data_IF_802259355005
#
_entry.id   IF_802259355005
#
_cell.length_a   1.000
_cell.length_b   1.000
_cell.length_c   1.000
_cell.angle_alpha   90.00
_cell.angle_beta   90.00
_cell.angle_gamma   90.00
#
_symmetry.space_group_name_H-M   'P 1'
#
loop_
_entity.id
_entity.type
_entity.pdbx_description
1 polymer ?
#
# COMPACT_ATOMS: atom_id res chain seq x y z
N UNK A 1 4.02 38.07 -0.77
CA UNK A 1 4.12 36.46 -1.26
C UNK A 1 5.06 36.40 -0.46
N UNK A 2 5.53 35.74 0.90
CA UNK A 2 6.70 35.85 1.65
C UNK A 2 6.87 33.91 0.97
N UNK A 3 7.77 34.03 0.53
CA UNK A 3 8.37 32.67 -0.03
C UNK A 3 8.38 31.67 1.17
N UNK A 4 7.84 31.07 1.34
CA UNK A 4 8.79 29.47 2.00
C UNK A 4 10.42 29.50 2.20
N UNK A 5 10.68 29.82 3.28
CA UNK A 5 12.20 29.44 3.81
C UNK A 5 12.30 27.95 4.02
N UNK A 6 13.00 27.44 2.87
CA UNK A 6 13.48 26.23 3.35
C UNK A 6 13.95 25.91 4.33
N UNK A 7 13.74 25.29 5.34
CA UNK A 7 15.07 24.90 6.44
C UNK A 7 15.72 23.93 5.93
N UNK A 8 16.87 24.65 6.24
CA UNK A 8 18.34 24.15 5.72
C UNK A 8 19.03 22.36 6.00
N UNK A 9 18.36 21.92 5.90
CA UNK A 9 18.12 20.52 5.54
C UNK A 9 17.16 20.07 4.89
N UNK A 10 17.82 19.75 3.26
CA UNK A 10 16.91 19.06 2.58
C UNK A 10 16.51 18.12 2.91
N UNK A 11 15.94 17.34 3.05
CA UNK A 11 14.82 15.85 3.05
C UNK A 11 15.95 14.68 2.19
N UNK A 12 16.70 15.41 1.23
CA UNK A 12 17.11 14.54 0.12
C UNK A 12 16.25 15.06 -0.92
N UNK A 13 15.33 15.19 -1.17
CA UNK A 13 14.28 16.07 -2.30
C UNK A 13 15.29 17.29 -2.94
N UNK A 14 15.53 16.44 -3.89
CA UNK A 14 16.16 17.68 -5.19
C UNK A 14 14.86 18.54 -5.46
N UNK A 15 15.21 19.97 -5.48
CA UNK A 15 13.96 20.80 -6.12
C UNK A 15 13.76 20.44 -7.87
N UNK A 16 14.43 19.43 -8.41
CA UNK A 16 14.18 18.53 -10.06
C UNK A 16 14.20 17.18 -9.79
N UNK A 17 13.52 16.70 -9.94
CA UNK A 17 13.29 15.15 -10.17
C UNK A 17 14.33 14.90 -11.48
N UNK A 18 15.14 13.89 -11.32
CA UNK A 18 16.28 13.30 -12.41
C UNK A 18 15.70 13.12 -13.40
N UNK A 19 13.84 12.36 -13.65
CA UNK A 19 13.67 12.01 -14.36
C UNK A 19 12.30 13.08 -14.49
N UNK A 20 12.03 13.41 -15.58
CA UNK A 20 10.71 14.23 -15.85
C UNK A 20 9.66 13.95 -17.15
N UNK A 21 8.76 14.39 -17.31
CA UNK A 21 7.89 14.23 -18.45
C UNK A 21 8.57 15.36 -18.98
N UNK A 22 8.28 15.48 -20.53
CA UNK A 22 8.43 16.90 -21.33
C UNK A 22 7.58 18.14 -20.99
N UNK A 23 8.28 18.86 -21.16
CA UNK A 23 6.87 20.19 -21.39
C UNK A 23 7.00 20.54 -19.45
N UNK A 24 7.45 20.11 -18.74
CA UNK A 24 7.55 20.39 -17.32
C UNK A 24 8.77 20.64 -16.30
N UNK A 25 8.79 22.23 -16.68
CA UNK A 25 10.73 22.95 -16.66
C UNK A 25 10.49 23.55 -14.86
N UNK A 26 9.34 23.49 -14.52
CA UNK A 26 9.00 24.85 -12.55
C UNK A 26 9.91 23.69 -12.06
N UNK A 27 10.49 24.31 -11.00
CA UNK A 27 11.06 23.67 -10.08
C UNK A 27 9.84 22.63 -9.14
N UNK A 28 10.19 22.02 -8.50
CA UNK A 28 9.30 21.19 -7.54
C UNK A 28 9.54 21.92 -6.21
N UNK A 29 8.74 22.65 -5.64
CA UNK A 29 8.15 23.57 -4.32
C UNK A 29 8.16 22.43 -3.14
N UNK A 30 8.63 22.38 -1.80
CA UNK A 30 8.34 21.81 -0.45
C UNK A 30 7.71 22.83 0.08
N UNK A 31 6.45 22.31 0.50
CA UNK A 31 5.42 22.82 1.18
C UNK A 31 5.58 22.11 2.27
N UNK A 32 4.73 22.81 3.52
CA UNK A 32 4.60 21.95 4.79
C UNK A 32 3.04 21.07 4.35
N UNK A 33 3.06 19.98 5.01
CA UNK A 33 1.51 19.09 5.18
C UNK A 33 0.48 19.96 5.46
N UNK A 34 0.53 20.91 6.38
CA UNK A 34 -0.24 21.64 6.49
C UNK A 34 -0.68 22.49 5.65
N UNK A 35 0.37 23.20 4.97
CA UNK A 35 -0.52 23.73 3.82
C UNK A 35 -1.27 23.25 2.34
N UNK A 36 -0.85 22.08 2.35
CA UNK A 36 -1.38 20.89 1.65
C UNK A 36 -2.64 19.90 1.85
N UNK A 37 -2.43 19.75 3.24
CA UNK A 37 -3.56 19.05 3.60
C UNK A 37 -4.23 19.23 5.35
N UNK A 38 -5.28 19.17 5.62
CA UNK A 38 -5.97 19.99 6.98
C UNK A 38 -6.65 18.60 7.28
N UNK A 39 -6.53 18.45 9.11
CA UNK A 39 -6.91 17.50 9.87
C UNK A 39 -8.49 17.56 9.76
N UNK A 40 -9.33 16.39 9.57
CA UNK A 40 -10.52 16.46 9.10
C UNK A 40 -11.47 15.25 10.38
N UNK A 41 -12.43 16.06 11.52
CA UNK A 41 -12.90 15.24 12.23
C UNK A 41 -14.31 15.33 12.15
N UNK A 42 -15.13 14.70 11.21
CA UNK A 42 -16.48 14.91 10.90
C UNK A 42 -17.50 13.60 11.46
N UNK A 43 -18.04 13.32 12.40
CA UNK A 43 -19.09 12.20 12.94
C UNK A 43 -19.98 12.13 12.76
N UNK A 44 -20.88 11.41 13.63
CA UNK A 44 -22.17 11.23 13.86
C UNK A 44 -22.89 10.84 12.05
N UNK A 45 -22.07 9.58 11.11
CA UNK A 45 -22.62 9.44 10.45
C UNK A 45 -22.96 7.34 10.41
N UNK A 46 -23.53 7.24 11.24
CA UNK A 46 -23.85 5.49 11.76
C UNK A 46 -24.01 4.78 10.77
N UNK A 47 -24.79 5.08 9.72
CA UNK A 47 -25.36 5.23 8.68
C UNK A 47 -24.40 4.43 7.17
N UNK A 48 -23.42 5.02 7.02
CA UNK A 48 -22.16 5.09 6.46
C UNK A 48 -21.67 3.63 6.45
N UNK A 49 -20.90 3.20 5.18
CA UNK A 49 -20.29 1.87 5.27
C UNK A 49 -18.74 1.82 5.93
N UNK A 50 -18.65 1.44 6.59
CA UNK A 50 -17.45 0.93 7.98
C UNK A 50 -16.51 0.02 7.02
N UNK A 51 -15.26 1.16 6.74
CA UNK A 51 -14.00 0.94 6.31
C UNK A 51 -12.70 0.05 7.29
N UNK A 52 -12.38 -0.34 6.68
CA UNK A 52 -10.76 -1.25 7.19
C UNK A 52 -9.71 -0.51 6.50
N UNK A 53 -8.55 -0.38 6.79
CA UNK A 53 -7.26 -0.37 6.49
C UNK A 53 -6.98 -1.53 6.07
N UNK A 54 -6.43 -1.66 4.54
CA UNK A 54 -5.27 -2.76 4.11
C UNK A 54 -4.10 -1.82 3.76
N UNK A 55 -2.99 -1.92 4.39
CA UNK A 55 -1.88 -1.63 3.79
C UNK A 55 -1.32 -1.76 2.62
N UNK A 56 -0.98 -0.81 2.10
CA UNK A 56 -0.54 -0.85 0.31
C UNK A 56 -2.15 -1.34 -0.35
N UNK A 57 -2.82 -0.76 -0.24
CA UNK A 57 -3.90 -1.26 -1.20
C UNK A 57 -5.24 -0.08 -0.45
N UNK A 58 -5.07 0.84 0.49
CA UNK A 58 -5.87 1.65 0.89
C UNK A 58 -7.13 1.09 2.34
N UNK A 59 -8.41 1.89 1.41
CA UNK A 59 -9.55 1.59 2.21
C UNK A 59 -10.03 0.18 1.84
N UNK A 60 -10.97 -1.00 2.34
CA UNK A 60 -12.27 -1.51 1.87
C UNK A 60 -13.61 -1.50 2.88
N UNK A 61 -14.59 -1.68 2.15
CA UNK A 61 -15.36 -1.84 3.43
C UNK A 61 -15.30 -3.27 4.11
N UNK A 62 -15.70 -3.70 5.44
CA UNK A 62 -14.78 -4.15 6.65
C UNK A 62 -15.62 -5.74 6.05
N UNK A 63 -16.72 -5.80 5.84
CA UNK A 63 -17.27 -7.11 5.07
C UNK A 63 -16.33 -8.07 3.79
N UNK A 64 -15.50 -6.82 3.01
CA UNK A 64 -15.03 -7.64 2.01
C UNK A 64 -13.21 -7.89 2.64
N UNK A 65 -12.77 -7.41 3.94
CA UNK A 65 -11.86 -7.52 4.48
C UNK A 65 -11.33 -8.81 5.29
N UNK A 66 -12.96 -9.91 5.59
CA UNK A 66 -12.72 -11.03 5.50
C UNK A 66 -12.31 -11.11 7.60
N UNK A 67 -12.51 -9.90 7.99
CA UNK A 67 -12.78 -9.68 9.42
C UNK A 67 -13.97 -9.49 10.01
N UNK A 68 -14.58 -10.48 10.95
CA UNK A 68 -15.56 -10.22 11.36
C UNK A 68 -15.01 -9.54 13.34
N UNK A 69 -14.78 -8.29 12.66
CA UNK A 69 -15.08 -7.70 14.38
C UNK A 69 -16.41 -7.04 14.79
N UNK A 70 -16.68 -7.85 15.77
CA UNK A 70 -18.58 -7.28 16.39
C UNK A 70 -17.78 -6.13 17.10
N UNK A 71 -18.34 -5.09 16.31
CA UNK A 71 -19.00 -3.77 17.39
C UNK A 71 -19.77 -3.32 17.36
N UNK A 72 -20.30 -2.51 18.51
CA UNK A 72 -21.01 -2.36 19.07
C UNK A 72 -22.06 -0.73 18.70
N UNK A 73 -22.93 -1.05 17.83
CA UNK A 73 -23.67 -0.50 16.99
C UNK A 73 -23.44 1.06 17.30
N UNK A 74 -23.84 1.43 18.67
CA UNK A 74 -23.65 2.64 19.37
C UNK A 74 -22.22 3.39 19.25
N UNK A 75 -21.35 2.80 19.12
CA UNK A 75 -20.09 3.52 18.95
C UNK A 75 -19.61 4.15 17.33
N UNK A 76 -20.62 3.74 16.11
CA UNK A 76 -20.49 4.22 14.93
C UNK A 76 -20.79 5.60 15.13
N UNK A 77 -21.45 6.45 16.04
CA UNK A 77 -21.16 7.73 15.68
C UNK A 77 -19.98 8.47 16.04
N UNK A 78 -19.06 7.73 16.75
CA UNK A 78 -17.71 8.16 17.04
C UNK A 78 -16.74 7.69 15.79
N UNK A 79 -17.05 7.32 14.52
CA UNK A 79 -16.31 6.80 13.88
C UNK A 79 -16.45 8.50 13.31
N UNK A 80 -14.94 8.57 12.13
CA UNK A 80 -14.91 9.95 11.28
C UNK A 80 -15.24 9.31 10.03
N UNK A 81 -15.85 10.60 9.55
CA UNK A 81 -16.00 10.20 7.65
C UNK A 81 -15.13 10.64 7.04
N UNK A 82 -14.85 9.86 5.96
CA UNK A 82 -13.66 10.20 4.82
C UNK A 82 -14.20 10.06 3.44
N UNK A 83 -13.44 11.09 3.13
CA UNK A 83 -14.02 11.46 0.98
C UNK A 83 -13.26 9.73 0.46
N UNK A 84 -13.64 9.66 -0.36
CA UNK A 84 -12.32 9.32 -1.56
C UNK A 84 -11.37 10.18 -2.00
N UNK A 85 -10.44 10.01 -1.88
CA UNK A 85 -8.92 10.64 -2.00
C UNK A 85 -8.41 11.15 -0.55
N UNK A 86 -9.14 11.28 0.40
CA UNK A 86 -8.63 11.25 1.75
C UNK A 86 -7.87 10.49 2.03
N UNK A 87 -6.50 11.28 2.95
CA UNK A 87 -5.60 10.31 3.80
C UNK A 87 -5.50 9.69 4.86
N UNK A 88 -5.08 8.98 5.52
CA UNK A 88 -5.33 8.30 6.54
C UNK A 88 -4.28 7.68 7.17
N UNK A 89 -3.82 8.93 8.68
CA UNK A 89 -2.62 8.01 9.32
C UNK A 89 -3.49 7.10 10.33
N UNK A 90 -2.99 5.76 10.25
CA UNK A 90 -3.23 4.82 11.16
C UNK A 90 -2.56 4.46 11.96
N UNK A 91 -2.24 3.45 12.96
CA UNK A 91 -1.88 3.25 14.00
C UNK A 91 -0.30 2.34 13.89
N UNK A 92 -0.60 2.40 12.66
CA UNK A 92 0.64 1.06 11.47
C UNK A 92 1.62 2.20 10.58
N UNK A 93 0.82 3.54 10.28
CA UNK A 93 1.39 4.34 9.38
C UNK A 93 3.02 4.49 9.21
N UNK A 94 3.46 4.31 10.34
CA UNK A 94 4.98 4.41 10.17
C UNK A 94 6.05 3.39 9.95
N UNK A 95 5.00 2.50 9.22
CA UNK A 95 5.89 0.93 9.13
C UNK A 95 5.83 1.16 7.34
N UNK A 96 4.54 1.76 6.94
CA UNK A 96 3.92 1.32 5.73
C UNK A 96 3.90 2.78 4.74
N UNK A 97 3.57 4.05 5.62
CA UNK A 97 2.99 5.06 4.84
C UNK A 97 1.75 4.97 5.20
N UNK A 98 0.86 6.07 4.30
CA UNK A 98 -0.41 6.45 4.45
C UNK A 98 -1.19 6.01 3.75
N UNK A 99 -2.51 5.61 4.07
CA UNK A 99 -3.04 5.17 3.08
C UNK A 99 -4.30 5.90 2.73
N UNK A 100 -4.47 5.85 1.22
CA UNK A 100 -5.90 6.80 0.89
C UNK A 100 -7.04 6.26 1.14
N UNK A 101 -8.07 6.82 1.06
CA UNK A 101 -9.59 6.46 1.08
C UNK A 101 -9.96 6.17 -0.69
N UNK A 102 -10.10 4.70 -0.64
CA UNK A 102 -10.94 4.85 -2.20
C UNK A 102 -12.45 4.83 -2.44
N UNK A 103 -12.97 4.99 -1.29
CA UNK A 103 -14.39 5.06 -1.45
C UNK A 103 -14.59 6.05 -0.01
N UNK A 104 -15.97 6.71 -0.18
CA UNK A 104 -16.73 7.16 0.89
C UNK A 104 -16.89 6.51 2.06
N UNK A 105 -16.94 6.51 3.53
CA UNK A 105 -17.26 5.68 4.14
C UNK A 105 -16.72 6.33 6.04
N UNK A 106 -16.78 5.47 6.89
CA UNK A 106 -16.23 6.22 7.82
C UNK A 106 -15.20 5.63 8.14
N UNK A 107 -14.21 5.54 9.24
CA UNK A 107 -13.21 4.72 9.99
C UNK A 107 -12.94 5.31 11.49
N UNK A 108 -12.15 3.98 12.21
CA UNK A 108 -11.67 4.12 13.37
C UNK A 108 -11.72 5.58 13.67
N UNK A 109 -12.45 5.81 15.36
CA UNK A 109 -11.90 7.20 16.20
C UNK A 109 -10.47 7.77 15.88
N UNK A 110 -9.55 6.96 16.51
CA UNK A 110 -8.14 6.63 16.70
C UNK A 110 -7.70 6.93 15.20
N UNK A 111 -8.01 6.95 13.96
CA UNK A 111 -6.84 7.64 13.00
C UNK A 111 -6.85 9.09 12.71
N UNK A 112 -6.18 9.65 12.31
CA UNK A 112 -6.29 11.21 11.60
C UNK A 112 -6.60 11.25 10.27
N UNK A 113 -7.65 12.15 10.00
CA UNK A 113 -8.05 12.08 8.15
C UNK A 113 -7.40 13.84 7.82
N UNK A 114 -6.65 13.19 6.49
CA UNK A 114 -6.15 14.76 5.70
C UNK A 114 -6.88 14.48 4.65
N UNK A 115 -7.43 15.74 4.38
CA UNK A 115 -8.21 16.36 3.29
C UNK A 115 -7.55 16.80 2.35
N UNK A 116 -7.44 17.12 1.34
CA UNK A 116 -6.32 18.21 0.58
C UNK A 116 -7.23 19.84 0.19
N UNK A 117 -6.07 20.64 0.72
CA UNK A 117 -6.49 22.18 1.09
C UNK A 117 -5.81 23.07 -0.34
N UNK A 118 -4.93 22.40 -1.24
CA UNK A 118 -4.44 22.77 -2.77
C UNK A 118 -5.06 21.64 -3.54
N UNK A 119 -5.24 22.46 -4.91
CA UNK A 119 -5.53 21.32 -5.91
C UNK A 119 -4.24 20.67 -5.80
N UNK A 120 -4.53 19.19 -6.45
CA UNK A 120 -4.29 18.35 -6.26
C UNK A 120 -4.00 16.61 -6.70
N UNK A 121 -3.21 16.00 -7.13
CA UNK A 121 -3.98 14.50 -7.23
C UNK A 121 -3.45 13.90 -5.96
N UNK A 122 -4.67 12.71 -5.71
CA UNK A 122 -4.59 12.21 -4.80
C UNK A 122 -3.79 10.49 -4.71
N UNK A 123 -3.85 10.48 -5.89
CA UNK A 123 -3.20 8.86 -6.70
C UNK A 123 -1.45 9.40 -6.78
N UNK A 124 -0.73 10.71 -7.10
CA UNK A 124 0.58 11.35 -6.83
C UNK A 124 0.78 11.16 -5.37
N UNK A 125 0.36 11.50 -4.14
CA UNK A 125 0.56 11.14 -3.13
C UNK A 125 0.20 10.33 -2.18
N UNK A 126 -0.63 9.67 -2.96
CA UNK A 126 -0.55 7.65 -2.18
C UNK A 126 0.95 6.70 -2.82
N UNK A 127 0.90 6.78 -4.51
CA UNK A 127 2.11 6.57 -4.42
C UNK A 127 3.81 7.10 -3.98
N UNK A 128 3.64 8.98 -3.43
CA UNK A 128 4.28 8.84 -2.65
C UNK A 128 4.83 8.89 -1.27
N UNK A 129 3.78 8.92 -0.36
CA UNK A 129 3.25 8.37 0.35
C UNK A 129 4.14 6.90 0.72
N UNK A 130 4.01 5.65 0.12
CA UNK A 130 4.29 4.63 0.21
C UNK A 130 5.81 4.56 -0.35
N UNK A 131 6.80 5.54 -0.29
CA UNK A 131 7.85 5.58 -1.13
C UNK A 131 8.65 5.62 0.31
N UNK A 132 10.00 4.61 0.46
CA UNK A 132 10.97 4.60 1.50
C UNK A 132 11.27 5.82 1.67
N UNK A 133 11.64 6.63 0.43
CA UNK A 133 12.25 8.34 1.25
C UNK A 133 10.85 8.72 1.83
N UNK A 134 9.67 8.59 1.76
CA UNK A 134 8.71 9.40 2.62
C UNK A 134 8.85 8.39 3.92
N UNK A 135 8.32 7.17 3.97
CA UNK A 135 8.39 6.78 5.39
C UNK A 135 9.55 6.81 6.34
N UNK A 136 10.81 6.55 5.82
CA UNK A 136 12.23 6.37 6.62
C UNK A 136 12.78 7.81 6.28
N UNK A 137 12.79 8.85 5.60
CA UNK A 137 13.39 9.81 6.38
C UNK A 137 12.57 11.02 6.05
N UNK A 138 11.23 11.01 5.68
CA UNK A 138 9.97 12.20 6.02
C UNK A 138 9.22 11.64 7.57
N UNK A 139 8.53 10.85 6.91
CA UNK A 139 7.57 10.50 8.28
C UNK A 139 7.69 10.17 9.38
N UNK A 140 9.04 9.50 9.34
CA UNK A 140 9.85 9.14 10.50
C UNK A 140 9.96 10.28 11.45
N UNK A 141 10.31 11.24 11.13
CA UNK A 141 10.38 12.96 11.54
C UNK A 141 9.18 13.02 12.87
N UNK A 142 7.89 12.43 12.76
CA UNK A 142 7.07 12.81 13.19
C UNK A 142 6.44 11.53 14.07
N UNK A 143 7.34 10.59 14.10
CA UNK A 143 6.74 9.71 15.07
C UNK A 143 7.39 9.79 16.24
N UNK A 144 6.09 9.25 17.32
CA UNK A 144 6.18 9.88 18.87
C UNK A 144 6.32 8.55 19.65
N UNK A 145 7.03 8.38 20.82
CA UNK A 145 6.95 6.99 21.52
C UNK A 145 7.59 6.26 21.41
N UNK A 146 8.00 4.83 21.80
CA UNK A 146 9.04 3.60 21.47
C UNK A 146 7.96 2.65 22.07
N UNK A 147 8.56 1.89 20.59
CA UNK A 147 8.17 0.33 20.97
C UNK A 147 6.61 0.11 20.09
N UNK A 148 6.08 -0.28 20.94
CA UNK A 148 4.40 -0.46 20.52
C UNK A 148 3.89 0.55 20.85
N UNK A 149 4.52 1.48 21.84
CA UNK A 149 3.31 2.90 21.72
C UNK A 149 3.44 4.00 20.97
N UNK A 150 4.68 3.46 19.47
CA UNK A 150 4.52 4.48 18.53
C UNK A 150 3.14 4.87 17.53
N UNK A 151 3.03 6.56 17.82
CA UNK A 151 2.19 6.98 16.83
C UNK A 151 2.55 8.48 15.72
N UNK A 152 1.81 8.55 15.23
CA UNK A 152 2.28 9.87 14.47
C UNK A 152 0.69 10.82 14.63
N UNK A 153 0.73 11.67 15.67
CA UNK A 153 0.27 12.87 16.22
C UNK A 153 -0.16 14.27 14.70
N UNK A 154 -1.26 14.69 14.21
CA UNK A 154 -1.35 15.53 13.19
C UNK A 154 -0.29 16.67 13.43
N UNK A 155 -0.13 17.37 14.93
CA UNK A 155 0.85 18.29 15.03
C UNK A 155 2.55 18.13 14.95
N UNK A 156 2.36 16.42 15.13
CA UNK A 156 3.86 16.22 14.78
C UNK A 156 3.98 16.25 13.07
N UNK A 157 2.90 15.67 12.29
CA UNK A 157 2.80 15.73 11.05
C UNK A 157 2.67 16.93 10.16
N UNK A 158 2.49 17.92 10.57
CA UNK A 158 1.68 19.11 10.01
C UNK A 158 3.04 19.98 9.50
N UNK A 159 4.01 19.63 9.94
CA UNK A 159 5.16 20.22 9.67
C UNK A 159 6.07 19.71 8.91
N UNK A 160 6.44 18.73 8.31
CA UNK A 160 6.96 17.94 7.07
C UNK A 160 6.73 18.59 6.08
N UNK A 161 7.68 18.44 5.20
CA UNK A 161 8.26 19.14 3.88
C UNK A 161 7.37 18.22 2.73
N UNK A 162 6.66 18.38 2.21
CA UNK A 162 6.20 17.64 1.22
C UNK A 162 6.51 18.35 0.10
N UNK A 163 6.47 17.17 -1.33
CA UNK A 163 7.13 17.61 -2.42
C UNK A 163 5.19 18.44 -3.07
N UNK A 164 5.62 19.47 -3.60
CA UNK A 164 4.59 19.64 -4.78
C UNK A 164 4.89 20.69 -6.25
N UNK A 165 4.53 20.09 -7.12
CA UNK A 165 4.34 20.22 -8.37
C UNK A 165 3.22 20.50 -8.95
N UNK A 166 3.09 20.69 -10.26
CA UNK A 166 1.76 21.67 -10.93
C UNK A 166 0.67 20.37 -10.70
N UNK A 167 -0.54 20.58 -10.33
CA UNK A 167 -1.32 19.54 -10.90
C UNK A 167 -1.56 19.05 -12.09
N UNK A 168 -1.10 19.62 -13.22
CA UNK A 168 -1.02 18.54 -14.51
C UNK A 168 0.11 17.31 -14.25
N UNK A 169 1.24 17.95 -13.95
CA UNK A 169 2.45 17.21 -13.42
C UNK A 169 2.50 15.94 -12.53
N UNK A 170 1.59 15.91 -11.64
CA UNK A 170 1.48 15.80 -10.67
C UNK A 170 0.45 13.86 -11.37
N UNK A 171 -0.94 14.56 -12.01
CA UNK A 171 -1.63 13.70 -13.21
C UNK A 171 -0.90 12.58 -13.54
N UNK A 172 0.18 13.32 -14.53
CA UNK A 172 1.23 12.77 -15.87
C UNK A 172 1.89 11.32 -14.72
N UNK A 173 2.42 12.19 -13.64
CA UNK A 173 2.99 10.64 -12.84
C UNK A 173 2.14 10.02 -12.13
N UNK A 174 1.44 10.12 -11.46
CA UNK A 174 0.10 9.28 -11.06
C UNK A 174 -0.39 8.17 -12.06
N UNK A 175 -0.49 9.17 -13.20
CA UNK A 175 -1.26 7.86 -14.87
C UNK A 175 0.29 7.06 -15.11
N UNK A 176 1.62 7.20 -15.18
CA UNK A 176 2.29 6.20 -14.78
C UNK A 176 2.10 5.32 -13.87
N UNK A 177 2.16 5.79 -12.86
CA UNK A 177 2.50 4.94 -11.67
C UNK A 177 0.94 3.33 -11.58
N UNK A 178 -0.16 4.49 -11.82
CA UNK A 178 -1.82 3.43 -12.06
C UNK A 178 -1.26 2.43 -13.07
N UNK A 179 -0.37 3.03 -14.54
CA UNK A 179 -0.48 1.76 -15.65
C UNK A 179 0.80 1.08 -14.94
N UNK A 180 1.54 0.96 -14.29
CA UNK A 180 2.80 0.33 -13.64
C UNK A 180 2.04 -0.93 -13.09
N UNK A 181 1.20 -0.23 -11.96
CA UNK A 181 0.75 -1.11 -10.81
C UNK A 181 -0.83 -1.93 -11.62
N UNK A 182 -1.12 -1.78 -12.50
CA UNK A 182 -2.09 -2.39 -13.26
C UNK A 182 -1.64 -3.90 -14.36
N UNK A 183 -0.29 -2.91 -14.47
CA UNK A 183 0.66 -4.26 -14.96
C UNK A 183 0.91 -5.18 -14.08
N UNK A 184 1.76 -5.37 -13.06
CA UNK A 184 2.31 -6.05 -11.32
C UNK A 184 1.05 -6.79 -11.44
N UNK A 185 0.09 -6.08 -11.47
CA UNK A 185 -1.43 -7.55 -10.89
C UNK A 185 -1.53 -8.16 -11.80
N UNK A 186 -1.90 -7.49 -13.35
CA UNK A 186 -1.55 -8.43 -14.05
C UNK A 186 -0.64 -9.91 -14.53
N UNK A 187 0.73 -9.47 -14.16
CA UNK A 187 1.68 -10.34 -13.94
C UNK A 187 1.72 -11.43 -13.11
N UNK A 188 0.92 -10.82 -11.68
CA UNK A 188 0.70 -11.60 -10.55
C UNK A 188 -0.23 -12.75 -10.99
N UNK A 189 -2.05 -12.09 -11.48
CA UNK A 189 -2.50 -12.87 -11.71
C UNK A 189 -2.27 -14.34 -13.15
N UNK A 190 -1.62 -13.93 -13.87
CA UNK A 190 -0.73 -14.87 -14.35
C UNK A 190 0.28 -15.80 -14.02
N UNK A 191 1.03 -15.48 -13.26
CA UNK A 191 2.23 -16.26 -12.41
C UNK A 191 1.26 -17.38 -11.88
N UNK A 192 0.03 -16.98 -10.85
CA UNK A 192 -0.71 -17.38 -10.28
C UNK A 192 -1.74 -18.73 -10.73
N UNK A 193 -1.87 -18.19 -12.17
CA UNK A 193 -2.89 -19.08 -12.79
C UNK A 193 -1.96 -20.49 -13.77
N UNK A 194 -0.44 -20.03 -13.84
CA UNK A 194 0.17 -20.68 -14.52
C UNK A 194 1.01 -21.77 -13.42
N UNK A 195 0.98 -21.00 -11.60
CA UNK A 195 1.51 -22.24 -11.00
C UNK A 195 0.23 -23.12 -10.39
N UNK A 196 -1.23 -22.45 -10.79
CA UNK A 196 -2.45 -23.53 -10.70
C UNK A 196 -2.26 -24.64 -12.01
N UNK A 197 -2.56 -24.34 -13.21
CA UNK A 197 -1.95 -25.20 -14.16
C UNK A 197 -0.95 -26.21 -14.12
N UNK A 198 0.19 -25.78 -13.39
CA UNK A 198 1.22 -26.59 -13.84
C UNK A 198 1.25 -27.94 -12.15
N UNK A 199 0.47 -27.60 -11.16
CA UNK A 199 -0.05 -28.63 -10.04
C UNK A 199 -1.14 -29.04 -11.28
N UNK A 200 -2.01 -28.34 -11.58
CA UNK A 200 -3.10 -29.12 -12.39
C UNK A 200 -2.32 -30.59 -13.09
N UNK A 201 -1.90 -30.22 -14.17
CA UNK A 201 -0.77 -30.78 -14.98
C UNK A 201 -0.23 -32.26 -14.29
N UNK A 202 1.12 -31.72 -13.07
CA UNK A 202 1.38 -32.94 -12.62
C UNK A 202 0.48 -33.70 -12.01
N UNK A 203 -0.71 -33.41 -11.11
CA UNK A 203 -1.36 -34.16 -10.78
C UNK A 203 -2.32 -35.09 -12.00
N UNK A 204 -2.80 -34.41 -13.14
CA UNK A 204 -3.10 -35.11 -13.95
C UNK A 204 -2.01 -36.72 -14.60
N UNK A 205 -0.99 -36.14 -14.94
CA UNK A 205 0.13 -37.33 -15.21
C UNK A 205 0.55 -38.49 -13.81
N UNK A 206 0.60 -37.52 -13.11
CA UNK A 206 0.90 -38.83 -11.75
C UNK A 206 -0.41 -39.61 -11.22
N UNK A 207 -1.20 -39.38 -11.68
CA UNK A 207 -3.25 -40.33 -11.52
C UNK A 207 -3.24 -40.43 -13.23
N UNK A 208 -2.52 -40.25 -13.26
CA UNK A 208 -2.23 -41.16 -14.90
C UNK A 208 -3.61 -40.96 -15.99
N UNK A 209 -4.11 -39.62 -15.46
CA UNK A 209 -5.36 -39.24 -16.09
C UNK A 209 -4.91 -38.58 -17.63
N UNK A 210 -3.95 -38.24 -17.51
CA UNK A 210 -2.63 -37.68 -18.94
C UNK A 210 -2.02 -38.32 -19.04
N UNK A 211 -1.60 -38.85 -20.46
CA UNK A 211 -0.26 -39.78 -20.85
C UNK A 211 0.05 -39.19 -21.90
N UNK A 212 1.59 -38.67 -22.59
CA UNK A 212 2.08 -38.32 -23.36
C UNK A 212 2.44 -39.23 -24.52
N UNK A 213 1.99 -40.69 -24.17
CA UNK A 213 2.30 -41.92 -24.99
C UNK A 213 0.95 -42.40 -25.05
N UNK A 214 1.01 -42.94 -25.93
CA UNK A 214 -0.15 -44.32 -26.53
C UNK A 214 -0.42 -45.02 -25.52
N UNK A 215 -2.17 -45.42 -25.70
CA UNK A 215 -2.42 -46.28 -24.75
C UNK A 215 -1.99 -47.59 -24.05
N UNK A 216 -0.79 -48.30 -25.09
CA UNK A 216 -0.43 -49.32 -24.32
C UNK A 216 0.55 -49.22 -23.26
N UNK A 217 0.80 -48.22 -22.79
CA UNK A 217 2.19 -48.84 -21.76
C UNK A 217 1.66 -47.91 -20.44
N UNK A 218 1.38 -49.17 -19.64
CA UNK A 218 0.98 -49.11 -18.23
C UNK A 218 2.42 -48.37 -17.71
N UNK A 219 2.32 -47.38 -16.41
CA UNK A 219 3.61 -47.54 -15.76
C UNK A 219 3.69 -48.57 -14.57
N UNK A 220 5.06 -48.85 -14.61
CA UNK A 220 5.46 -49.35 -13.58
C UNK A 220 5.38 -49.61 -12.23
N UNK A 221 5.15 -50.07 -11.30
CA UNK A 221 5.00 -49.96 -9.63
C UNK A 221 6.62 -50.32 -9.17
N UNK A 222 7.27 -49.71 -8.32
CA UNK A 222 8.12 -49.57 -7.80
C UNK A 222 8.19 -49.13 -6.09
N UNK A 223 9.17 -50.03 -5.53
CA UNK A 223 9.06 -49.43 -4.24
C UNK A 223 10.09 -48.88 -3.99
N UNK A 224 10.50 -47.91 -2.90
CA UNK A 224 11.22 -46.72 -3.12
C UNK A 224 12.43 -47.04 -2.39
N UNK A 225 12.47 -48.49 -2.13
CA UNK A 225 14.09 -49.47 -1.89
C UNK A 225 14.23 -50.26 -3.33
N UNK A 226 13.64 -50.31 -3.98
CA UNK A 226 14.05 -50.48 -6.09
C UNK A 226 14.69 -49.39 -6.28
N UNK A 227 13.98 -48.05 -5.73
CA UNK A 227 14.56 -46.84 -6.73
C UNK A 227 15.86 -46.17 -6.18
N UNK A 228 15.97 -46.30 -4.53
CA UNK A 228 16.90 -45.62 -3.73
C UNK A 228 17.62 -46.76 -2.94
N UNK A 229 18.94 -46.47 -2.62
CA UNK A 229 19.88 -46.86 -1.78
C UNK A 229 19.87 -45.77 -0.59
N UNK A 230 19.87 -45.95 0.94
CA UNK A 230 19.86 -44.91 1.66
C UNK A 230 21.59 -45.35 2.58
N UNK A 231 22.07 -44.44 2.07
CA UNK A 231 23.41 -44.39 3.29
C UNK A 231 23.23 -43.79 4.30
N UNK A 232 23.46 -44.65 5.53
CA UNK A 232 23.70 -43.68 6.59
C UNK A 232 24.64 -42.67 6.70
N UNK A 233 24.63 -40.84 6.94
CA UNK A 233 26.02 -40.33 7.17
C UNK A 233 26.52 -41.26 7.72
N UNK A 234 27.98 -41.09 7.36
CA UNK A 234 29.40 -41.21 8.71
C UNK A 234 29.60 -40.25 9.67
N UNK A 235 29.52 -40.43 10.91
CA UNK A 235 29.46 -39.59 12.26
C UNK A 235 31.44 -38.83 11.76
N UNK A 236 31.16 -37.93 11.21
CA UNK A 236 32.64 -36.83 11.48
C UNK A 236 32.70 -36.89 13.10
N UNK A 237 33.71 -37.59 13.49
CA UNK A 237 34.30 -37.34 14.66
C UNK A 237 34.99 -36.46 14.78
#
# INVERSE_FOLDING_TARGET
>A
GRGCAFPSSSNGLEKRPKLRFPGFDEPWEICTAEELFQNVTDKNHPDETVLTIVQGKGTLPREQAGRNIHYDDASLSNYKMVQKGDFIIHLRSFEGGLEMANENGIVSPAYTILRGKKPHSSRFYEAYFHTDEFVNHVLSKSVEGIRDGRQISYDAFKWLGLPYCSPSEQAKIAELFSVLTKRIEKQTVLVDSLKKYKRGALKAVFNQQASFVSESQKWDEYTMRDLISLQSGQDFA
#
